data_IF_567106286204
#
_entry.id   IF_567106286204
#
_cell.length_a   1.000
_cell.length_b   1.000
_cell.length_c   1.000
_cell.angle_alpha   90.00
_cell.angle_beta   90.00
_cell.angle_gamma   90.00
#
_symmetry.space_group_name_H-M   'P 1'
#
loop_
_entity.id
_entity.type
_entity.pdbx_description
1 polymer ?
#
# COMPACT_ATOMS: atom_id res chain seq x y z
N UNK A 1 -7.63 -0.97 -2.51
CA UNK A 1 -6.77 -0.13 -3.13
C UNK A 1 -5.79 -1.18 -1.37
N UNK A 2 -6.11 -1.02 -0.27
CA UNK A 2 -5.44 -2.02 0.94
C UNK A 2 -4.56 -3.33 0.49
N UNK A 3 -5.68 -3.79 -0.99
CA UNK A 3 -4.69 -5.23 -0.71
C UNK A 3 -3.21 -5.49 -1.87
N UNK A 4 -2.80 -3.68 -1.74
CA UNK A 4 -1.77 -3.70 -2.93
C UNK A 4 -0.77 -3.72 -2.48
N UNK A 5 0.23 -4.82 -2.96
CA UNK A 5 1.88 -5.12 -2.43
C UNK A 5 2.81 -4.05 -3.88
N UNK A 6 3.42 -3.29 -3.64
CA UNK A 6 4.30 -2.74 -4.81
C UNK A 6 5.79 -3.57 -3.96
N UNK A 7 6.11 -4.24 -5.38
CA UNK A 7 7.48 -4.45 -5.57
C UNK A 7 8.64 -3.54 -5.42
N UNK A 8 9.67 -3.74 -4.61
CA UNK A 8 10.11 -2.16 -4.33
C UNK A 8 12.05 -3.12 -4.50
N UNK A 9 13.11 -2.50 -5.25
CA UNK A 9 14.40 -2.78 -5.07
C UNK A 9 15.21 -1.73 -4.10
N UNK A 10 14.51 -0.28 -3.96
CA UNK A 10 15.15 0.27 -3.00
C UNK A 10 14.66 -0.31 -1.66
N UNK A 11 13.77 -1.03 -1.26
CA UNK A 11 13.44 -1.28 0.04
C UNK A 11 14.44 -2.33 0.51
N UNK A 12 14.94 -2.06 1.64
CA UNK A 12 15.74 -3.10 2.49
C UNK A 12 14.98 -4.27 3.31
N UNK A 13 13.77 -3.78 3.62
CA UNK A 13 12.37 -4.68 4.08
C UNK A 13 11.28 -4.97 3.74
N UNK A 14 10.44 -5.98 3.66
CA UNK A 14 8.87 -5.90 3.77
C UNK A 14 8.28 -5.14 4.84
N UNK A 15 7.11 -4.01 4.11
CA UNK A 15 6.54 -3.67 5.14
C UNK A 15 5.10 -3.19 4.96
N UNK A 16 4.44 -3.21 6.08
CA UNK A 16 2.66 -3.25 5.67
C UNK A 16 2.57 -2.01 6.90
N UNK A 17 1.54 -1.48 6.46
CA UNK A 17 0.34 -0.79 7.90
C UNK A 17 -0.53 -1.77 7.79
N UNK A 18 -0.79 -2.80 7.65
CA UNK A 18 -2.12 -3.54 7.64
C UNK A 18 -1.76 -4.81 8.83
N UNK A 19 -2.14 -4.48 9.90
CA UNK A 19 -1.98 -5.37 11.23
C UNK A 19 -2.86 -6.78 10.85
N UNK A 20 -3.89 -6.57 10.21
CA UNK A 20 -4.77 -7.94 9.56
C UNK A 20 -4.19 -8.74 9.35
N UNK A 21 -2.68 -8.14 8.25
CA UNK A 21 -2.80 -9.47 6.98
C UNK A 21 -1.64 -10.29 7.85
N UNK A 22 -0.91 -10.34 9.54
CA UNK A 22 0.22 -10.69 9.33
C UNK A 22 -0.66 -12.23 10.24
N UNK A 23 -0.31 -13.11 9.76
CA UNK A 23 -0.37 -14.90 10.70
C UNK A 23 0.24 -14.88 11.88
N UNK A 24 1.52 -14.07 11.82
CA UNK A 24 2.43 -13.76 13.53
C UNK A 24 2.70 -12.14 13.58
N UNK A 25 2.76 -11.62 14.02
CA UNK A 25 3.08 -10.58 14.66
C UNK A 25 3.95 -10.08 16.02
N UNK A 26 4.78 -10.16 16.26
CA UNK A 26 5.91 -10.05 17.41
C UNK A 26 6.31 -8.63 17.43
N UNK A 27 5.42 -8.05 18.98
CA UNK A 27 6.04 -5.91 19.32
C UNK A 27 7.60 -5.95 19.42
N UNK A 28 8.11 -5.17 19.00
CA UNK A 28 9.43 -4.81 18.99
C UNK A 28 9.68 -3.91 20.01
N UNK A 29 10.45 -4.66 21.09
CA UNK A 29 10.28 -3.21 22.36
C UNK A 29 11.39 -2.45 21.71
N UNK A 30 12.61 -2.34 20.70
CA UNK A 30 13.48 -1.52 20.48
C UNK A 30 12.50 -0.45 19.79
N UNK A 31 13.26 0.86 19.92
CA UNK A 31 13.38 2.06 19.20
C UNK A 31 13.65 1.60 17.72
N UNK A 32 13.49 0.58 16.97
CA UNK A 32 14.16 0.42 15.22
C UNK A 32 12.79 1.54 14.67
N UNK A 33 13.85 2.51 14.00
CA UNK A 33 13.75 3.02 12.84
C UNK A 33 13.92 2.81 11.95
N UNK A 34 12.49 3.04 10.80
CA UNK A 34 13.13 2.44 9.76
C UNK A 34 12.96 3.94 8.41
N UNK A 35 13.87 4.23 7.76
CA UNK A 35 14.22 5.48 7.50
C UNK A 35 12.87 5.51 5.82
N UNK A 36 12.03 5.73 6.14
CA UNK A 36 11.13 5.78 4.89
C UNK A 36 10.51 7.51 5.16
N UNK A 37 11.01 7.88 4.51
CA UNK A 37 10.79 9.81 4.10
C UNK A 37 11.28 10.57 5.38
N UNK A 38 10.39 10.19 6.35
CA UNK A 38 9.79 10.81 7.72
C UNK A 38 10.22 10.19 8.71
N UNK A 39 11.09 9.06 8.76
CA UNK A 39 11.37 8.11 9.94
C UNK A 39 10.28 7.48 10.50
N UNK A 40 9.64 6.31 9.82
CA UNK A 40 8.66 5.33 10.23
C UNK A 40 8.98 4.86 11.40
N UNK A 41 8.41 4.53 12.35
CA UNK A 41 8.41 3.41 13.68
C UNK A 41 8.25 2.44 13.07
N UNK A 42 8.68 1.92 13.64
CA UNK A 42 8.54 -0.12 13.62
C UNK A 42 7.28 -0.62 14.64
N UNK A 43 6.68 -0.95 14.42
CA UNK A 43 5.91 -1.19 15.75
C UNK A 43 5.65 -2.73 15.96
N UNK A 44 6.32 -3.84 15.19
CA UNK A 44 6.51 -5.05 14.99
C UNK A 44 6.93 -5.44 13.83
N UNK A 45 7.32 -6.95 14.35
CA UNK A 45 8.29 -7.42 13.22
C UNK A 45 7.02 -9.18 13.13
N UNK A 46 6.74 -9.42 11.93
CA UNK A 46 6.22 -10.89 11.78
C UNK A 46 5.84 -11.51 10.19
N UNK A 47 5.11 -12.37 9.78
CA UNK A 47 5.05 -12.95 8.50
C UNK A 47 3.69 -12.56 8.09
N UNK A 48 3.69 -12.61 6.62
CA UNK A 48 2.60 -12.58 5.82
C UNK A 48 2.32 -13.53 4.77
N UNK A 49 1.35 -14.41 4.80
CA UNK A 49 1.10 -15.04 3.45
C UNK A 49 0.60 -14.29 2.22
N UNK A 50 1.18 -14.10 1.30
CA UNK A 50 0.73 -13.33 -0.03
C UNK A 50 -0.04 -14.22 -0.92
N UNK A 51 0.26 -16.03 -0.88
CA UNK A 51 -0.14 -16.66 -1.65
C UNK A 51 -0.14 -17.83 -1.10
N UNK A 52 -0.82 -18.87 -1.15
CA UNK A 52 -0.18 -20.23 -1.11
C UNK A 52 1.31 -20.96 -1.14
N UNK A 53 2.06 -20.01 -2.25
CA UNK A 53 3.30 -20.72 -2.34
C UNK A 53 4.51 -19.24 -2.25
N UNK A 54 3.31 -18.59 -1.65
CA UNK A 54 4.71 -16.93 -1.13
C UNK A 54 4.73 -16.53 0.16
N UNK A 55 5.17 -16.96 1.03
CA UNK A 55 5.06 -16.39 2.16
C UNK A 55 6.22 -15.05 2.70
N UNK A 56 5.90 -14.29 2.99
CA UNK A 56 6.94 -12.84 3.66
C UNK A 56 7.07 -12.92 5.02
N UNK A 57 8.66 -13.12 5.22
CA UNK A 57 9.14 -12.98 6.97
C UNK A 57 9.65 -12.18 7.12
N UNK A 58 9.84 -11.44 8.68
CA UNK A 58 10.38 -10.52 8.96
C UNK A 58 9.63 -9.46 8.72
N UNK A 59 8.36 -9.19 8.05
CA UNK A 59 7.67 -8.12 7.95
C UNK A 59 7.55 -6.89 8.66
N UNK A 60 7.95 -5.82 8.16
CA UNK A 60 7.76 -4.56 9.37
C UNK A 60 6.32 -4.30 9.27
N UNK A 61 5.69 -4.41 10.90
CA UNK A 61 4.57 -3.21 10.77
C UNK A 61 4.90 -1.71 11.18
N UNK A 62 4.52 -1.01 9.95
CA UNK A 62 4.60 0.25 10.43
C UNK A 62 2.81 1.19 10.31
N UNK A 63 3.01 1.86 11.20
CA UNK A 63 1.50 2.60 11.11
C UNK A 63 1.17 3.83 9.92
N UNK A 64 -0.07 4.10 9.70
CA UNK A 64 0.29 4.70 8.57
C UNK A 64 0.97 4.69 7.18
N UNK A 65 1.29 3.66 6.91
CA UNK A 65 2.37 3.16 5.53
C UNK A 65 1.56 3.18 4.59
N UNK A 66 1.50 4.58 3.43
CA UNK A 66 0.62 4.44 2.53
C UNK A 66 0.62 3.58 1.55
N UNK A 67 1.75 2.64 1.25
CA UNK A 67 1.73 1.38 0.63
C UNK A 67 2.58 0.41 0.98
N UNK A 68 1.78 -1.01 0.94
CA UNK A 68 2.82 -2.36 1.07
C UNK A 68 3.91 -2.65 0.25
N UNK A 69 4.95 -2.58 0.97
CA UNK A 69 6.22 -2.86 0.29
C UNK A 69 6.80 -4.07 0.19
N UNK A 70 7.29 -4.85 -0.55
CA UNK A 70 8.27 -6.25 -1.14
C UNK A 70 9.11 -5.90 -1.41
N UNK A 71 10.28 -5.85 -0.65
CA UNK A 71 12.09 -6.34 -0.59
C UNK A 71 12.01 -7.40 -1.80
N UNK A 72 12.66 -6.39 -2.78
CA UNK A 72 12.94 -7.74 -3.63
C UNK A 72 14.99 -8.12 -3.30
N UNK A 73 15.55 -7.68 -2.60
CA UNK A 73 16.20 -7.92 -1.43
C UNK A 73 16.68 -9.05 -0.76
N UNK A 74 15.43 -9.06 0.02
CA UNK A 74 14.93 -10.05 0.68
C UNK A 74 14.40 -11.33 0.40
N UNK A 75 13.80 -11.31 -0.64
CA UNK A 75 13.03 -12.68 -1.85
C UNK A 75 14.65 -13.30 -1.57
N UNK A 76 15.20 -12.01 -2.70
CA UNK A 76 16.87 -13.19 -3.27
C UNK A 76 17.43 -13.85 -2.00
N UNK A 77 17.27 -13.17 -0.75
CA UNK A 77 18.12 -13.58 0.35
C UNK A 77 17.33 -14.92 0.47
N UNK A 78 16.10 -15.22 0.80
CA UNK A 78 15.27 -16.15 0.76
C UNK A 78 15.44 -17.34 -0.30
N UNK A 79 15.98 -17.20 -1.48
CA UNK A 79 16.25 -18.05 -2.51
C UNK A 79 15.36 -17.95 -3.78
N UNK A 80 14.54 -17.05 -3.46
CA UNK A 80 13.43 -16.93 -4.82
C UNK A 80 14.01 -15.96 -6.00
N UNK A 81 13.77 -15.88 -7.12
CA UNK A 81 14.42 -15.22 -7.87
C UNK A 81 13.07 -14.25 -8.14
N UNK A 82 13.84 -13.07 -8.62
CA UNK A 82 12.56 -12.05 -9.35
C UNK A 82 12.70 -11.75 -10.86
N UNK A 83 12.54 -12.40 -11.57
CA UNK A 83 12.17 -11.76 -12.90
C UNK A 83 11.19 -10.68 -14.00
N UNK A 84 11.94 -9.48 -13.99
CA UNK A 84 11.08 -8.61 -14.99
C UNK A 84 11.49 -8.87 -16.56
N UNK A 85 10.58 -9.17 -17.25
CA UNK A 85 10.60 -9.19 -18.72
C UNK A 85 9.33 -8.49 -19.07
N UNK A 86 9.50 -7.80 -20.40
CA UNK A 86 8.03 -7.21 -21.20
C UNK A 86 6.90 -8.71 -21.25
N UNK A 87 5.97 -8.26 -20.18
CA UNK A 87 4.78 -9.32 -20.61
C UNK A 87 5.03 -10.43 -19.63
N UNK A 88 5.93 -10.56 -19.34
CA UNK A 88 6.20 -11.87 -17.61
C UNK A 88 7.12 -11.56 -16.63
N UNK A 89 6.61 -10.67 -15.55
CA UNK A 89 6.80 -10.52 -15.12
C UNK A 89 6.20 -11.14 -13.63
N UNK A 90 7.72 -11.65 -12.76
CA UNK A 90 7.37 -12.90 -11.44
C UNK A 90 8.36 -13.37 -10.76
N UNK A 91 7.68 -13.55 -9.61
CA UNK A 91 8.71 -14.31 -8.76
C UNK A 91 8.83 -15.78 -8.78
N UNK A 92 9.65 -16.88 -8.77
CA UNK A 92 10.18 -18.09 -8.91
C UNK A 92 10.87 -18.46 -7.77
N UNK A 93 10.47 -19.44 -7.18
CA UNK A 93 11.06 -20.31 -6.51
C UNK A 93 12.67 -20.89 -6.73
N UNK A 94 13.23 -21.82 -5.95
CA UNK A 94 14.38 -22.34 -6.61
C UNK A 94 13.97 -23.49 -7.63
N UNK A 95 12.73 -24.17 -7.59
CA UNK A 95 13.12 -24.96 -8.39
C UNK A 95 12.52 -24.14 -10.05
N UNK A 96 12.12 -22.61 -10.09
CA UNK A 96 12.33 -21.76 -11.25
C UNK A 96 10.50 -22.13 -11.46
N UNK A 97 9.79 -22.31 -10.74
CA UNK A 97 8.22 -22.54 -11.03
C UNK A 97 7.87 -21.38 -10.58
N UNK A 98 6.98 -20.07 -11.23
CA UNK A 98 6.50 -19.40 -10.63
C UNK A 98 5.40 -19.42 -9.56
N UNK A 99 5.90 -18.63 -8.78
CA UNK A 99 4.79 -18.93 -7.24
C UNK A 99 4.22 -17.19 -6.95
N UNK A 100 4.16 -16.34 -7.72
CA UNK A 100 3.82 -15.25 -7.77
C UNK A 100 3.96 -14.75 -9.55
N UNK A 101 2.67 -13.84 -10.16
CA UNK A 101 2.77 -12.78 -11.17
C UNK A 101 2.95 -11.85 -10.56
N UNK A 102 3.54 -10.43 -11.29
CA UNK A 102 3.80 -9.10 -10.95
C UNK A 102 3.14 -8.47 -12.60
N UNK A 103 2.31 -7.34 -12.16
CA UNK A 103 1.81 -6.88 -12.85
C UNK A 103 2.22 -5.02 -12.99
N UNK A 104 2.47 -4.71 -14.18
CA UNK A 104 2.90 -3.06 -13.97
C UNK A 104 1.40 -2.57 -14.01
N UNK A 105 2.33 -1.32 -12.53
CA UNK A 105 1.19 -0.40 -12.35
C UNK A 105 2.23 1.11 -12.36
N UNK A 106 1.81 1.90 -13.35
CA UNK A 106 2.52 3.20 -13.60
C UNK A 106 3.96 2.40 -13.76
N UNK A 107 5.32 3.39 -12.97
CA UNK A 107 6.45 2.76 -13.13
C UNK A 107 6.64 2.04 -12.39
N UNK A 108 6.09 0.98 -11.54
CA UNK A 108 6.25 0.30 -10.26
C UNK A 108 5.21 -1.39 -10.55
N UNK A 109 6.14 -2.10 -10.43
CA UNK A 109 5.20 -3.70 -10.23
C UNK A 109 4.26 -3.62 -9.12
N UNK A 110 3.57 -4.28 -9.22
CA UNK A 110 2.50 -4.94 -7.58
C UNK A 110 2.79 -6.30 -8.22
N UNK A 111 2.31 -7.11 -7.37
CA UNK A 111 2.03 -8.54 -6.81
C UNK A 111 0.79 -8.81 -7.17
N UNK A 112 0.33 -9.74 -7.82
CA UNK A 112 -1.39 -10.28 -8.21
C UNK A 112 -1.49 -11.25 -7.28
N UNK A 113 -2.69 -10.84 -6.35
CA UNK A 113 -2.95 -11.41 -5.50
C UNK A 113 -4.66 -12.16 -6.07
N UNK A 114 -4.72 -11.95 -7.66
CA UNK A 114 -6.28 -12.74 -7.96
C UNK A 114 -6.34 -13.81 -7.70
N UNK A 115 -5.40 -14.64 -7.33
CA UNK A 115 -5.65 -16.61 -6.85
C UNK A 115 -6.14 -16.53 -5.26
N UNK A 116 -6.11 -15.24 -4.43
CA UNK A 116 -6.87 -15.22 -2.60
C UNK A 116 -8.63 -15.68 -2.62
N UNK A 117 -8.83 -15.59 -3.99
CA UNK A 117 -10.22 -15.56 -3.65
C UNK A 117 -10.70 -17.15 -3.92
N UNK A 118 -11.05 -17.68 -2.51
CA UNK A 118 -12.60 -18.45 -2.03
C UNK A 118 -13.80 -17.87 -2.81
N UNK A 119 -14.78 -18.44 -3.09
CA UNK A 119 -16.07 -18.37 -4.00
C UNK A 119 -16.16 -16.63 -3.76
N UNK A 120 -16.43 -15.73 -5.42
CA UNK A 120 -17.02 -14.37 -5.30
C UNK A 120 -17.79 -14.21 -4.42
N UNK A 121 -17.42 -13.43 -3.17
CA UNK A 121 -18.59 -12.84 -2.84
C UNK A 121 -19.04 -11.18 -3.16
N UNK A 122 -19.84 -10.92 -4.02
CA UNK A 122 -20.46 -10.05 -4.22
C UNK A 122 -20.55 -8.95 -2.75
N UNK A 123 -19.24 -7.89 -3.15
CA UNK A 123 -19.24 -6.57 -2.49
C UNK A 123 -20.28 -6.20 -2.25
N UNK A 124 -21.16 -6.05 -1.06
CA UNK A 124 -21.77 -4.89 -0.69
C UNK A 124 -20.90 -3.73 0.03
N UNK A 125 -21.55 -2.32 -1.27
CA UNK A 125 -20.62 -1.67 -1.01
C UNK A 125 -20.60 -1.09 0.44
N UNK A 126 -19.57 -0.70 0.91
CA UNK A 126 -19.22 -0.72 2.42
C UNK A 126 -19.65 0.73 2.45
N UNK A 127 -20.23 1.67 3.01
CA UNK A 127 -20.38 3.43 3.27
C UNK A 127 -18.55 3.53 3.02
N UNK A 128 -17.42 3.15 3.34
CA UNK A 128 -16.29 4.01 3.04
C UNK A 128 -15.98 4.44 2.10
N UNK A 129 -16.50 2.44 1.08
CA UNK A 129 -15.88 3.30 -0.35
C UNK A 129 -16.80 3.90 -0.82
N UNK A 130 -18.01 4.59 -0.57
CA UNK A 130 -18.45 5.80 -1.10
C UNK A 130 -17.82 6.76 -0.72
N UNK A 131 -17.53 6.95 0.19
CA UNK A 131 -16.36 8.52 0.91
C UNK A 131 -15.39 8.83 -0.03
N UNK A 132 -14.40 7.29 -0.35
CA UNK A 132 -13.45 7.64 -1.03
C UNK A 132 -13.45 7.76 -2.55
N UNK A 133 -14.87 7.47 -3.20
CA UNK A 133 -15.02 7.50 -4.80
C UNK A 133 -15.17 9.57 -4.77
N UNK A 134 -16.03 9.78 -3.91
CA UNK A 134 -16.50 11.07 -3.83
C UNK A 134 -15.48 11.82 -3.33
N UNK A 135 -14.50 11.28 -2.49
CA UNK A 135 -13.32 12.62 -1.99
C UNK A 135 -12.18 12.53 -3.31
N UNK A 136 -12.02 11.50 -4.26
CA UNK A 136 -11.46 11.73 -5.69
C UNK A 136 -12.25 12.35 -6.56
N UNK A 137 -13.57 12.31 -6.54
CA UNK A 137 -14.27 13.18 -7.70
C UNK A 137 -14.40 14.64 -7.50
N UNK A 138 -14.39 14.74 -6.44
CA UNK A 138 -14.39 16.59 -5.40
C UNK A 138 -12.46 16.90 -5.97
N UNK A 139 -11.80 16.75 -6.57
CA UNK A 139 -10.63 17.23 -6.28
C UNK A 139 -9.80 16.80 -4.58
N UNK A 140 -9.79 15.77 -4.12
CA UNK A 140 -9.17 15.92 -2.69
C UNK A 140 -9.54 16.25 -1.63
N UNK A 141 -11.01 16.99 -1.66
CA UNK A 141 -11.89 17.89 -0.93
C UNK A 141 -11.77 17.30 0.57
N UNK A 142 -11.35 17.53 1.88
CA UNK A 142 -11.44 17.01 2.84
C UNK A 142 -12.42 16.04 3.59
N UNK A 143 -12.48 14.95 4.23
CA UNK A 143 -13.33 14.29 4.25
C UNK A 143 -14.29 14.44 5.28
N UNK A 144 -13.86 15.52 6.16
CA UNK A 144 -15.27 16.15 6.89
C UNK A 144 -15.63 17.42 6.06
N UNK A 145 -15.42 18.08 5.20
CA UNK A 145 -16.05 18.78 4.16
C UNK A 145 -17.14 17.97 3.48
N UNK A 146 -16.70 16.94 3.18
CA UNK A 146 -17.31 15.50 2.05
C UNK A 146 -18.72 14.80 3.30
N UNK A 147 -18.33 14.64 4.17
CA UNK A 147 -19.64 14.11 5.31
C UNK A 147 -20.31 15.96 5.03
N UNK A 148 -20.19 17.16 5.74
CA UNK A 148 -20.62 18.33 5.68
C UNK A 148 -21.52 18.25 3.88
N UNK A 149 -20.96 18.21 3.15
CA UNK A 149 -21.53 18.61 2.24
C UNK A 149 -22.49 17.52 1.32
N UNK A 150 -22.49 16.54 2.05
CA UNK A 150 -23.35 15.24 2.30
C UNK A 150 -24.73 15.75 2.77
N UNK A 151 -24.36 15.96 4.18
CA UNK A 151 -25.73 16.16 5.04
C UNK A 151 -26.08 17.86 4.58
N UNK A 152 -25.68 17.90 3.79
CA UNK A 152 -26.50 19.55 3.31
C UNK A 152 -27.69 19.44 1.95
N UNK A 153 -27.12 18.23 1.32
CA UNK A 153 -27.87 17.97 0.10
C UNK A 153 -27.21 18.87 -0.99
N UNK A 154 -26.73 19.38 -0.83
CA UNK A 154 -26.21 20.14 -1.88
C UNK A 154 -25.76 19.69 -3.32
N UNK A 155 -25.15 18.43 -3.25
CA UNK A 155 -24.54 17.53 -4.49
C UNK A 155 -25.56 16.58 -5.16
N UNK A 156 -26.01 16.67 -6.39
CA UNK A 156 -27.68 15.79 -6.87
C UNK A 156 -26.12 14.72 -6.96
N UNK A 157 -26.74 13.17 -6.74
CA UNK A 157 -26.28 11.78 -6.63
C UNK A 157 -25.34 11.52 -5.52
N UNK A 158 -25.06 12.57 -4.90
CA UNK A 158 -24.01 12.58 -3.22
C UNK A 158 -25.06 11.76 -2.71
N UNK A 159 -24.79 9.94 -1.79
CA UNK A 159 -25.45 9.82 -0.85
C UNK A 159 -24.85 10.12 0.43
N UNK A 160 -26.06 9.51 1.51
CA UNK A 160 -25.38 10.14 3.05
C UNK A 160 -24.46 9.44 3.24
N UNK A 161 -23.41 10.09 3.38
CA UNK A 161 -21.71 9.96 4.09
C UNK A 161 -21.49 10.05 5.66
N UNK A 162 -20.97 8.65 6.19
CA UNK A 162 -21.05 8.92 7.44
C UNK A 162 -19.58 8.76 7.86
N UNK A 163 -19.38 10.05 9.07
CA UNK A 163 -17.66 10.22 9.69
C UNK A 163 -17.25 9.62 10.02
N UNK A 164 -16.48 8.82 9.24
CA UNK A 164 -15.51 7.55 10.05
C UNK A 164 -14.05 7.99 10.43
N UNK A 165 -13.86 7.68 11.28
CA UNK A 165 -12.36 8.94 11.99
C UNK A 165 -11.48 7.83 11.37
N UNK A 166 -10.27 8.49 11.05
CA UNK A 166 -8.72 8.28 11.23
C UNK A 166 -8.67 8.14 9.43
N UNK A 167 -9.63 8.56 8.27
CA UNK A 167 -9.47 8.57 6.96
C UNK A 167 -8.51 10.10 6.50
N UNK A 168 -7.45 9.94 6.08
CA UNK A 168 -6.17 10.56 5.87
C UNK A 168 -5.64 10.12 4.03
N UNK A 169 -6.00 11.50 3.10
CA UNK A 169 -5.71 11.17 2.36
C UNK A 169 -3.97 12.20 1.48
N UNK A 170 -3.47 11.04 1.54
CA UNK A 170 -1.80 11.10 1.08
C UNK A 170 -1.40 12.22 0.36
N UNK A 171 -1.85 12.41 -0.92
CA UNK A 171 -1.21 13.45 -1.63
C UNK A 171 -1.80 14.41 -1.61
N UNK A 172 -2.93 15.03 -0.69
CA UNK A 172 -2.70 16.20 -0.14
C UNK A 172 -1.78 17.10 0.59
N UNK A 173 -0.94 16.20 1.67
CA UNK A 173 -0.15 16.82 2.25
C UNK A 173 1.58 17.09 1.07
N UNK A 174 1.81 16.69 -0.52
CA UNK A 174 2.59 17.11 -0.84
C UNK A 174 2.02 18.30 -1.79
N UNK A 175 0.79 19.21 -1.89
CA UNK A 175 0.89 20.11 -2.49
C UNK A 175 0.79 21.46 -1.63
N UNK A 176 0.90 21.60 0.16
CA UNK A 176 0.99 22.24 1.19
C UNK A 176 2.03 22.45 1.44
N UNK A 177 3.41 21.87 0.83
CA UNK A 177 4.48 22.38 0.60
C UNK A 177 5.48 23.12 -0.39
N UNK A 178 4.77 23.46 -1.34
CA UNK A 178 5.18 24.27 -3.06
C UNK A 178 5.31 25.69 -3.12
N UNK A 179 5.65 26.35 -2.27
CA UNK A 179 6.69 27.37 -2.07
C UNK A 179 7.99 27.39 -1.43
N UNK A 180 9.06 26.28 -1.29
CA UNK A 180 9.53 26.71 -0.89
C UNK A 180 11.00 25.85 -1.31
N UNK A 181 11.44 25.45 -2.59
CA UNK A 181 12.39 24.97 -3.27
C UNK A 181 12.43 25.20 -4.79
N UNK A 182 12.75 26.87 -4.92
CA UNK A 182 14.00 26.85 -5.80
C UNK A 182 14.87 26.17 -6.00
N UNK A 183 14.99 26.06 -7.23
CA UNK A 183 16.10 24.46 -8.22
C UNK A 183 17.01 25.75 -7.91
N UNK A 184 18.48 25.48 -7.84
CA UNK A 184 19.66 25.82 -8.59
C UNK A 184 20.68 24.07 -8.21
N UNK A 185 21.59 24.03 -9.25
CA UNK A 185 21.79 24.40 -10.73
C UNK A 185 21.82 23.25 -11.57
N UNK A 186 21.38 23.74 -12.54
CA UNK A 186 22.16 23.08 -13.84
C UNK A 186 23.56 23.86 -14.31
N UNK A 187 24.46 23.14 -13.96
CA UNK A 187 25.95 23.81 -14.41
C UNK A 187 27.11 23.06 -14.96
N UNK A 188 26.86 22.82 -16.64
CA UNK A 188 27.99 22.53 -17.43
C UNK A 188 28.53 20.73 -17.45
#
# INVERSE_FOLDING_TARGET
MEDMWIMDSGCSRHMTGHRKWFSSLNPVSTKEYITFGDNGKVFGVGSISLSAKLSLREVAFVRNLGFNLVSVSQLLNEGFEVRFKKGACCVLDAEETPVCSLLPFGQVFRVNLTSVSGPARYLVASPSADIWKWHRRLGHLSFDLLVRLSSMGLIRGLPKLRAEKDLVCHPVVMARWLPLLTFPCLGL
#
